data_IF_802421169890
#
_entry.id   IF_802421169890
#
_cell.length_a   1.000
_cell.length_b   1.000
_cell.length_c   1.000
_cell.angle_alpha   90.00
_cell.angle_beta   90.00
_cell.angle_gamma   90.00
#
_symmetry.space_group_name_H-M   'P 1'
#
loop_
_entity.id
_entity.type
_entity.pdbx_description
1 polymer ?
#
# COMPACT_ATOMS: atom_id res chain seq x y z
N UNK A 1 1.53 11.47 5.27
CA UNK A 1 -0.13 11.92 5.26
C UNK A 1 -0.33 10.77 6.19
N UNK A 2 -1.78 11.72 6.83
CA UNK A 2 -2.39 11.28 7.99
C UNK A 2 -2.90 9.84 7.47
N UNK A 3 -3.62 9.61 6.41
CA UNK A 3 -4.49 8.74 5.63
C UNK A 3 -3.75 7.44 5.44
N UNK A 4 -2.26 7.68 5.02
CA UNK A 4 -1.51 6.62 4.75
C UNK A 4 -0.83 6.10 5.25
N UNK A 5 -0.32 6.80 7.24
CA UNK A 5 0.01 6.65 7.92
C UNK A 5 -1.23 5.63 8.68
N UNK A 6 -2.12 6.26 9.05
CA UNK A 6 -3.02 5.33 9.76
C UNK A 6 -3.28 3.84 8.73
N UNK A 7 -3.27 4.00 7.21
CA UNK A 7 -3.15 3.11 6.96
C UNK A 7 -2.25 1.41 6.84
N UNK A 8 -1.21 2.26 7.14
CA UNK A 8 0.54 2.02 7.45
C UNK A 8 0.27 0.95 8.96
N UNK A 9 -0.43 1.49 9.97
CA UNK A 9 -0.66 1.40 10.89
C UNK A 9 -1.41 0.28 11.53
N UNK A 10 -2.67 0.42 10.49
CA UNK A 10 -3.93 -1.05 10.40
C UNK A 10 -3.10 -1.84 10.22
N UNK A 11 -2.33 -1.95 8.90
CA UNK A 11 -1.62 -3.47 8.60
C UNK A 11 -0.31 -3.45 9.43
N UNK A 12 0.51 -2.88 9.75
CA UNK A 12 1.59 -3.45 10.85
C UNK A 12 0.70 -4.11 11.97
N UNK A 13 -0.63 -4.01 12.55
CA UNK A 13 -1.13 -4.04 13.77
C UNK A 13 -1.95 -5.33 13.54
N UNK A 14 -2.30 -5.57 11.46
CA UNK A 14 -3.33 -7.05 11.51
C UNK A 14 -2.00 -8.01 10.57
N UNK A 15 -1.11 -7.42 11.09
CA UNK A 15 0.28 -8.34 9.86
C UNK A 15 -0.47 -9.72 9.90
N UNK A 16 -0.52 -10.85 10.99
CA UNK A 16 -0.82 -12.07 11.02
C UNK A 16 -2.04 -12.21 10.18
N UNK A 17 -3.09 -11.75 10.01
CA UNK A 17 -4.03 -11.75 9.20
C UNK A 17 -3.96 -11.33 7.95
N UNK A 18 -2.78 -9.54 7.50
CA UNK A 18 -2.62 -9.65 5.51
C UNK A 18 -1.84 -11.33 5.06
N UNK A 19 -0.84 -11.74 6.33
CA UNK A 19 0.13 -13.17 5.65
C UNK A 19 -0.72 -14.10 5.64
N UNK A 20 -2.19 -14.66 6.17
CA UNK A 20 -2.85 -14.99 6.01
C UNK A 20 -3.52 -14.80 4.86
N UNK A 21 -4.26 -14.18 4.35
CA UNK A 21 -4.84 -13.57 3.47
C UNK A 21 -4.32 -13.35 1.99
N UNK A 22 -3.02 -13.14 2.01
CA UNK A 22 -2.17 -12.65 0.99
C UNK A 22 -1.38 -13.63 0.59
N UNK A 23 -0.56 -14.26 1.94
CA UNK A 23 0.41 -15.20 1.57
C UNK A 23 1.70 -13.99 1.11
N UNK A 24 2.55 -14.23 0.60
CA UNK A 24 3.79 -12.81 0.60
C UNK A 24 3.48 -12.23 -0.67
N UNK A 25 3.12 -10.76 -0.14
CA UNK A 25 3.13 -9.70 -0.74
C UNK A 25 3.28 -8.08 -0.42
N UNK A 26 3.56 -7.33 -1.24
CA UNK A 26 3.82 -6.48 -1.10
C UNK A 26 2.31 -5.62 -1.58
N UNK A 27 2.21 -4.15 -0.25
CA UNK A 27 1.20 -3.14 -0.71
C UNK A 27 2.31 -1.69 -1.05
N UNK A 28 1.69 -1.33 -1.86
CA UNK A 28 2.22 0.46 -2.08
C UNK A 28 1.58 1.22 -2.60
N UNK A 29 1.48 2.95 -2.02
CA UNK A 29 0.48 3.12 -2.15
C UNK A 29 0.89 4.21 -3.43
N UNK A 30 0.80 4.61 -4.37
CA UNK A 30 1.48 5.40 -5.55
C UNK A 30 0.34 6.99 -5.10
N UNK A 31 0.92 7.99 -4.66
CA UNK A 31 -0.04 9.00 -4.60
C UNK A 31 0.89 10.68 -5.92
N UNK A 32 -0.75 10.95 -6.28
CA UNK A 32 -0.10 12.26 -6.97
C UNK A 32 -0.14 13.51 -6.62
N UNK A 33 0.50 14.33 -6.70
CA UNK A 33 0.18 15.91 -5.66
C UNK A 33 0.70 16.39 -6.89
N UNK A 34 2.15 16.76 -6.82
CA UNK A 34 3.00 18.00 -8.14
C UNK A 34 3.66 16.61 -8.83
N UNK A 35 3.61 15.15 -8.04
CA UNK A 35 4.95 14.08 -8.64
C UNK A 35 4.11 13.01 -8.14
N UNK A 36 4.19 11.92 -8.70
CA UNK A 36 4.28 10.55 -8.27
C UNK A 36 5.02 10.31 -7.13
N UNK A 37 4.35 9.82 -6.08
CA UNK A 37 5.22 9.49 -4.52
C UNK A 37 4.32 8.15 -4.07
N UNK A 38 5.77 7.24 -4.22
CA UNK A 38 5.34 6.27 -3.57
C UNK A 38 6.05 5.85 -2.18
N UNK A 39 4.85 5.11 -1.81
CA UNK A 39 4.65 4.65 -0.15
C UNK A 39 4.59 3.17 0.17
N UNK A 40 5.10 2.38 0.51
CA UNK A 40 5.63 0.76 0.80
C UNK A 40 4.76 0.92 2.28
N UNK A 41 3.56 0.62 2.21
CA UNK A 41 3.01 0.02 3.11
C UNK A 41 3.04 -1.29 4.02
N UNK A 42 3.05 -2.22 3.35
CA UNK A 42 3.49 -3.74 3.69
C UNK A 42 4.30 -4.41 2.88
N UNK A 43 5.31 -5.19 3.31
CA UNK A 43 6.40 -6.54 2.52
C UNK A 43 6.75 -7.37 3.48
N UNK A 44 6.12 -8.19 3.12
CA UNK A 44 6.97 -9.33 3.92
C UNK A 44 7.42 -10.91 2.80
N UNK A 45 7.68 -9.65 1.48
CA UNK A 45 8.15 -11.02 0.06
C UNK A 45 9.52 -11.30 0.55
N UNK A 46 10.29 -13.08 0.65
CA UNK A 46 11.31 -13.05 0.68
C UNK A 46 11.97 -12.73 -0.46
N UNK A 47 13.81 -12.78 -0.51
CA UNK A 47 14.23 -11.87 -1.80
C UNK A 47 14.21 -13.18 -3.02
N UNK A 48 13.98 -14.52 -3.04
CA UNK A 48 14.15 -15.31 -3.44
C UNK A 48 12.94 -15.60 -4.42
N UNK A 49 11.12 -14.86 -4.09
CA UNK A 49 10.48 -15.08 -4.93
C UNK A 49 9.78 -13.90 -5.56
N UNK A 50 9.05 -14.88 -6.87
CA UNK A 50 8.44 -14.20 -8.25
C UNK A 50 6.93 -13.14 -7.94
N UNK A 51 7.17 -12.03 -8.36
CA UNK A 51 5.86 -11.56 -8.66
C UNK A 51 4.95 -12.37 -9.53
N UNK A 52 3.79 -12.63 -8.90
CA UNK A 52 3.09 -13.61 -9.96
C UNK A 52 1.82 -13.29 -10.59
N UNK A 53 1.16 -11.83 -9.53
CA UNK A 53 -0.19 -11.46 -9.58
C UNK A 53 0.48 -9.63 -9.38
N UNK A 54 -0.35 -8.85 -9.92
CA UNK A 54 -0.08 -7.44 -9.56
C UNK A 54 -1.84 -6.71 -9.01
N UNK A 55 -2.17 -6.19 -8.70
CA UNK A 55 -3.22 -5.97 -8.72
C UNK A 55 -3.25 -3.98 -8.61
N UNK A 56 -4.22 -3.12 -8.80
CA UNK A 56 -4.31 -1.98 -9.26
C UNK A 56 -5.66 -1.50 -8.48
N UNK A 57 -5.49 -0.85 -7.65
CA UNK A 57 -6.86 -0.27 -7.38
C UNK A 57 -7.07 1.81 -7.23
N UNK A 58 -7.54 2.16 -7.88
CA UNK A 58 -7.85 3.73 -7.45
C UNK A 58 -8.01 4.26 -6.13
N UNK A 59 -7.59 5.13 -5.36
CA UNK A 59 -8.29 5.20 -4.32
C UNK A 59 -8.01 7.19 -4.07
N UNK A 60 -9.19 7.95 -3.21
CA UNK A 60 -8.30 9.11 -3.31
C UNK A 60 -7.62 9.17 -1.64
N UNK A 61 -6.93 9.58 -1.30
CA UNK A 61 -5.81 9.89 -0.57
C UNK A 61 -6.14 11.54 0.19
N UNK A 62 -6.81 11.23 1.28
CA UNK A 62 -7.28 12.37 2.00
C UNK A 62 -5.94 13.01 2.80
N UNK A 63 -5.34 14.10 2.91
CA UNK A 63 -4.72 15.32 4.16
C UNK A 63 -5.25 15.79 4.81
N UNK A 64 -5.64 16.30 5.73
CA UNK A 64 -6.41 16.28 6.93
C UNK A 64 -5.52 17.75 7.42
N UNK A 65 -4.30 17.54 7.34
CA UNK A 65 -3.86 18.73 7.46
C UNK A 65 -3.81 19.89 6.79
N UNK A 66 -3.82 19.59 5.45
CA UNK A 66 -3.62 20.75 3.99
C UNK A 66 -5.64 20.59 3.95
N UNK A 67 -6.34 19.49 4.30
CA UNK A 67 -7.50 19.49 4.19
C UNK A 67 -7.58 18.95 2.03
N UNK A 68 -6.65 18.28 1.59
CA UNK A 68 -6.51 18.36 0.47
C UNK A 68 -6.75 16.95 -0.03
N UNK A 69 -7.35 16.28 -1.20
CA UNK A 69 -7.64 15.19 -1.84
C UNK A 69 -7.19 14.88 -2.85
N UNK A 70 -5.78 14.19 -2.94
CA UNK A 70 -4.81 13.51 -4.25
C UNK A 70 -5.45 12.47 -4.53
N UNK A 71 -5.38 12.36 -5.92
CA UNK A 71 -5.22 10.97 -6.66
C UNK A 71 -4.36 9.47 -6.28
N UNK A 72 -4.44 8.68 -6.09
CA UNK A 72 -3.34 7.70 -5.91
C UNK A 72 -4.22 6.11 -6.33
N UNK A 73 -3.28 5.49 -6.15
CA UNK A 73 -3.28 3.90 -6.69
C UNK A 73 -2.68 2.93 -5.71
N UNK A 74 -3.59 2.18 -5.21
CA UNK A 74 -2.85 1.26 -4.08
C UNK A 74 -2.60 -0.12 -5.09
N UNK A 75 -1.03 -0.55 -4.94
CA UNK A 75 -1.08 -1.67 -5.79
C UNK A 75 -0.51 -2.61 -4.76
N UNK A 76 -0.78 -3.84 -5.42
CA UNK A 76 -1.05 -5.30 -4.51
C UNK A 76 -0.23 -6.15 -5.18
N UNK A 77 1.18 -6.51 -4.71
CA UNK A 77 1.97 -7.67 -5.49
C UNK A 77 1.58 -8.69 -4.82
N UNK A 78 1.00 -9.95 -5.28
CA UNK A 78 1.69 -11.13 -4.62
C UNK A 78 2.58 -12.13 -5.46
N UNK A 79 3.40 -12.60 -4.33
CA UNK A 79 4.43 -13.24 -4.76
C UNK A 79 4.63 -14.94 -3.89
N UNK A 80 5.17 -15.90 -4.94
CA UNK A 80 5.32 -16.98 -5.26
C UNK A 80 6.20 -18.03 -5.45
#
# INVERSE_FOLDING_TARGET
KLAIDSFANTVSKNQLYYNQLFGHAKITINEYETDWQTTEIYNNVPEDLTSTQTFFNPVIVYNALEAKKNFGVIEIEIYS
#
